data_IF_361434095360
#
_entry.id   IF_361434095360
#
_cell.length_a   1.000
_cell.length_b   1.000
_cell.length_c   1.000
_cell.angle_alpha   90.00
_cell.angle_beta   90.00
_cell.angle_gamma   90.00
#
_symmetry.space_group_name_H-M   'P 1'
#
loop_
_entity.id
_entity.type
_entity.pdbx_description
1 polymer ?
#
# COMPACT_ATOMS: atom_id res chain seq x y z
N UNK A 1 -10.51 -44.40 -0.48
CA UNK A 1 -10.93 -43.34 -0.95
C UNK A 1 -9.52 -42.39 -0.54
N UNK A 2 -8.98 -41.88 -1.83
CA UNK A 2 -7.48 -40.97 -1.67
C UNK A 2 -8.23 -39.74 -1.87
N UNK A 3 -7.58 -39.27 -0.97
CA UNK A 3 -7.71 -37.74 -1.13
C UNK A 3 -6.97 -37.02 -2.13
N UNK A 4 -7.28 -36.34 -2.83
CA UNK A 4 -6.95 -35.83 -3.26
C UNK A 4 -6.19 -34.30 -3.20
N UNK A 5 -4.80 -34.32 -2.62
CA UNK A 5 -4.11 -33.26 -2.25
C UNK A 5 -4.38 -32.23 -3.54
N UNK A 6 -4.80 -31.18 -3.41
CA UNK A 6 -4.84 -29.69 -3.86
C UNK A 6 -3.57 -29.54 -4.12
N UNK A 7 -3.11 -29.16 -5.45
CA UNK A 7 -1.95 -29.19 -6.03
C UNK A 7 -1.33 -27.63 -5.57
N UNK A 8 -2.20 -26.79 -4.78
CA UNK A 8 -2.04 -25.64 -3.92
C UNK A 8 -0.89 -25.97 -2.72
N UNK A 9 -1.66 -27.47 -1.88
CA UNK A 9 -0.83 -27.66 -0.74
C UNK A 9 0.51 -27.79 -1.10
N UNK A 10 1.34 -28.20 -2.44
CA UNK A 10 2.88 -28.04 -2.55
C UNK A 10 3.29 -26.90 -2.73
N UNK A 11 2.78 -25.60 -2.88
CA UNK A 11 3.54 -24.38 -2.92
C UNK A 11 3.42 -23.64 -1.97
N UNK A 12 4.81 -23.07 -1.43
CA UNK A 12 4.99 -22.50 -0.01
C UNK A 12 4.70 -23.01 1.44
N UNK A 13 5.81 -22.15 2.34
CA UNK A 13 5.43 -23.03 3.77
C UNK A 13 3.74 -23.10 4.28
N UNK A 14 3.72 -23.73 5.01
CA UNK A 14 2.47 -23.75 5.98
C UNK A 14 1.80 -22.82 6.89
N UNK A 15 3.13 -21.65 7.17
CA UNK A 15 2.44 -20.79 7.91
C UNK A 15 1.80 -19.84 7.31
N UNK A 16 2.20 -19.90 5.81
CA UNK A 16 1.81 -18.43 4.51
C UNK A 16 0.83 -18.90 4.16
N UNK A 17 0.01 -20.50 3.81
CA UNK A 17 -0.98 -20.92 3.59
C UNK A 17 -2.21 -20.64 4.76
N UNK A 18 -1.83 -20.55 6.11
CA UNK A 18 -2.66 -20.03 7.01
C UNK A 18 -3.07 -18.46 7.24
N UNK A 19 -2.00 -17.52 6.34
CA UNK A 19 -2.48 -16.29 6.45
C UNK A 19 -3.85 -16.05 5.94
N UNK A 20 -4.65 -15.22 6.77
CA UNK A 20 -5.84 -14.70 5.89
C UNK A 20 -5.65 -13.61 4.70
N UNK A 21 -6.15 -13.28 3.91
CA UNK A 21 -6.06 -12.49 2.79
C UNK A 21 -6.58 -11.19 3.30
N UNK A 22 -6.00 -10.29 3.12
CA UNK A 22 -6.63 -8.81 3.38
C UNK A 22 -7.65 -8.72 1.98
N UNK A 23 -8.88 -8.16 2.91
CA UNK A 23 -10.08 -7.95 2.09
C UNK A 23 -10.32 -6.80 2.11
N UNK A 24 -9.65 -6.17 0.51
CA UNK A 24 -9.80 -4.89 0.20
C UNK A 24 -11.34 -4.26 0.59
N UNK A 25 -11.67 -2.91 0.69
CA UNK A 25 -13.03 -2.21 0.65
C UNK A 25 -13.37 -2.52 -1.08
N UNK A 26 -14.59 -2.72 -0.90
CA UNK A 26 -15.28 -2.57 -2.46
C UNK A 26 -15.17 -1.21 -3.56
N UNK A 27 -14.82 -1.58 -4.61
CA UNK A 27 -15.06 -0.46 -5.51
C UNK A 27 -16.20 0.30 -5.76
N UNK A 28 -16.75 1.77 -5.47
CA UNK A 28 -18.19 1.94 -6.25
C UNK A 28 -18.49 1.53 -7.00
N UNK A 29 -17.90 1.35 -8.30
CA UNK A 29 -18.26 0.45 -9.39
C UNK A 29 -19.29 -0.76 -9.48
N UNK A 30 -18.29 -1.53 -8.10
CA UNK A 30 -18.45 -2.74 -7.73
C UNK A 30 -19.81 -2.85 -6.94
N UNK A 31 -20.24 -2.27 -6.26
CA UNK A 31 -21.55 -1.49 -5.43
C UNK A 31 -22.44 -1.13 -5.95
N UNK A 32 -22.38 -0.29 -7.11
CA UNK A 32 -23.26 0.46 -7.97
C UNK A 32 -24.08 -1.02 -8.47
N UNK A 33 -22.99 -1.94 -9.07
CA UNK A 33 -23.16 -2.49 -9.97
C UNK A 33 -24.36 -4.17 -8.86
N UNK A 34 -23.85 -4.60 -7.82
CA UNK A 34 -24.27 -5.29 -6.70
C UNK A 34 -25.40 -4.78 -5.90
N UNK A 35 -25.91 -3.78 -5.95
CA UNK A 35 -27.16 -3.15 -5.93
C UNK A 35 -28.21 -2.27 -6.67
N UNK A 36 -27.61 -2.37 -7.89
CA UNK A 36 -28.65 -1.67 -8.44
C UNK A 36 -28.22 0.22 -8.61
N UNK A 37 -27.67 0.44 -8.25
CA UNK A 37 -27.55 1.88 -7.48
C UNK A 37 -26.72 2.80 -8.93
N UNK A 38 -26.62 4.08 -9.00
CA UNK A 38 -26.05 5.24 -9.77
C UNK A 38 -24.63 5.52 -9.22
N UNK A 39 -23.79 5.43 -9.46
CA UNK A 39 -21.98 5.47 -9.00
C UNK A 39 -22.17 7.22 -8.70
N UNK A 40 -22.91 7.89 -9.18
CA UNK A 40 -22.99 9.35 -9.05
C UNK A 40 -23.55 9.68 -7.71
N UNK A 41 -24.38 8.94 -6.77
CA UNK A 41 -25.25 9.50 -5.94
C UNK A 41 -24.54 8.47 -4.58
N UNK A 42 -22.97 7.48 -5.05
CA UNK A 42 -22.74 6.69 -3.85
C UNK A 42 -21.77 7.96 -3.15
N UNK A 43 -21.63 7.81 -2.02
CA UNK A 43 -20.60 8.49 -0.96
C UNK A 43 -19.68 7.56 -0.30
N UNK A 44 -18.57 7.47 -1.02
CA UNK A 44 -18.06 6.39 0.05
C UNK A 44 -16.84 6.52 1.06
N UNK A 45 -16.97 6.49 2.15
CA UNK A 45 -16.69 6.41 3.37
C UNK A 45 -15.29 5.86 3.87
N UNK A 46 -15.08 4.81 2.78
CA UNK A 46 -14.59 4.44 3.47
C UNK A 46 -13.05 3.78 2.56
N UNK A 47 -11.75 3.30 3.03
CA UNK A 47 -10.74 3.47 2.29
C UNK A 47 -9.81 4.72 2.37
N UNK A 48 -9.76 5.65 3.34
CA UNK A 48 -8.68 6.81 3.46
C UNK A 48 -8.63 7.55 2.42
N UNK A 49 -10.15 7.64 1.73
CA UNK A 49 -9.11 7.93 0.04
C UNK A 49 -9.86 9.81 0.28
N UNK A 50 -9.07 10.57 -0.67
CA UNK A 50 -8.99 12.37 -0.27
C UNK A 50 -10.55 12.37 -1.78
N UNK A 51 -11.68 12.65 -1.39
CA UNK A 51 -12.99 12.80 -2.20
C UNK A 51 -12.74 14.16 -2.84
N UNK A 52 -11.64 15.21 -2.34
CA UNK A 52 -11.38 16.48 -3.25
C UNK A 52 -10.15 16.30 -4.34
N UNK A 53 -9.44 14.78 -5.02
CA UNK A 53 -9.09 14.74 -5.26
C UNK A 53 -7.39 14.95 -5.34
N UNK A 54 -6.71 15.12 -6.50
CA UNK A 54 -5.39 15.91 -6.42
C UNK A 54 -5.49 17.10 -6.51
N UNK A 55 -4.95 18.09 -6.09
CA UNK A 55 -4.49 19.31 -6.60
C UNK A 55 -3.90 19.51 -8.35
N UNK A 56 -4.15 20.90 -8.38
CA UNK A 56 -3.65 21.12 -9.86
C UNK A 56 -2.77 21.46 -10.22
N UNK A 57 -1.56 21.53 -9.22
CA UNK A 57 0.02 21.55 -9.55
C UNK A 57 0.61 19.93 -9.11
N UNK A 58 -0.05 19.53 -8.72
CA UNK A 58 0.25 18.02 -8.79
C UNK A 58 0.16 17.32 -10.17
N UNK A 59 -1.13 17.46 -10.32
CA UNK A 59 -1.41 16.91 -11.87
C UNK A 59 -0.89 17.62 -13.01
N UNK A 60 0.14 18.75 -12.82
CA UNK A 60 0.61 19.78 -13.65
C UNK A 60 2.18 18.66 -13.60
N UNK A 61 2.70 18.72 -12.69
CA UNK A 61 4.09 18.18 -12.14
C UNK A 61 4.08 16.73 -12.77
N UNK A 62 2.98 15.61 -12.23
CA UNK A 62 2.71 14.22 -12.69
C UNK A 62 3.38 14.33 -14.24
N UNK A 63 2.31 15.18 -14.87
CA UNK A 63 2.19 15.49 -16.43
C UNK A 63 3.35 15.88 -17.00
N UNK A 64 4.76 16.70 -16.38
CA UNK A 64 5.93 17.54 -17.04
C UNK A 64 6.81 16.26 -16.51
N UNK A 65 6.71 15.16 -15.30
CA UNK A 65 7.42 13.94 -15.10
C UNK A 65 7.27 12.97 -16.01
N UNK A 66 6.08 12.76 -17.03
CA UNK A 66 6.03 11.72 -17.92
C UNK A 66 7.33 12.02 -19.25
N UNK A 67 8.24 12.95 -19.70
CA UNK A 67 9.04 13.44 -20.30
C UNK A 67 10.22 12.07 -20.48
N UNK A 68 10.24 12.29 -19.19
CA UNK A 68 11.86 11.62 -18.87
C UNK A 68 11.39 9.90 -18.07
N UNK A 69 10.31 9.11 -18.23
CA UNK A 69 9.90 8.18 -17.86
C UNK A 69 10.64 7.04 -18.33
N UNK A 70 11.36 7.25 -19.69
CA UNK A 70 12.62 6.21 -20.20
C UNK A 70 13.80 6.04 -19.10
N UNK A 71 13.47 6.63 -18.23
CA UNK A 71 15.21 6.36 -17.50
C UNK A 71 14.89 5.76 -15.54
N UNK A 72 15.46 5.09 -15.18
CA UNK A 72 15.28 5.21 -13.93
C UNK A 72 14.97 6.35 -12.80
N UNK A 73 13.75 6.19 -11.86
CA UNK A 73 14.26 7.15 -11.14
C UNK A 73 15.34 7.26 -9.77
N UNK A 74 15.53 8.03 -8.90
CA UNK A 74 16.65 7.90 -7.84
C UNK A 74 16.10 6.72 -7.08
N UNK A 75 16.59 6.13 -7.08
CA UNK A 75 16.71 4.33 -5.84
C UNK A 75 16.13 5.28 -4.47
N UNK A 76 17.28 6.67 -3.81
CA UNK A 76 17.45 6.91 -2.46
C UNK A 76 16.07 7.70 -2.39
N UNK A 77 15.54 8.29 -3.67
CA UNK A 77 14.55 9.68 -3.55
C UNK A 77 15.01 10.86 -2.43
N UNK A 78 16.89 11.28 -3.52
CA UNK A 78 16.87 12.23 -2.81
C UNK A 78 16.43 13.43 -2.70
N UNK A 79 15.08 14.18 -3.86
CA UNK A 79 14.93 15.31 -3.39
C UNK A 79 13.13 15.15 -2.76
N UNK A 80 12.59 14.16 -2.64
CA UNK A 80 11.66 14.04 -1.68
C UNK A 80 12.20 13.89 -0.50
N UNK A 81 12.63 13.26 -0.18
CA UNK A 81 13.59 13.11 1.23
C UNK A 81 13.86 14.44 1.60
N UNK A 82 14.87 15.30 1.05
CA UNK A 82 15.00 16.60 1.25
C UNK A 82 13.68 17.45 1.27
N UNK A 83 12.75 17.52 0.73
CA UNK A 83 11.08 18.22 0.85
C UNK A 83 10.59 17.65 1.92
N UNK A 84 10.61 16.11 2.29
CA UNK A 84 9.98 16.14 4.04
C UNK A 84 10.88 16.38 4.64
N UNK A 85 11.86 16.31 4.80
CA UNK A 85 12.93 16.55 6.13
C UNK A 85 12.68 18.62 6.24
N UNK A 86 12.54 19.15 5.11
CA UNK A 86 12.06 20.41 5.61
C UNK A 86 10.80 20.78 5.78
N UNK A 87 9.65 19.91 5.58
CA UNK A 87 8.74 20.20 5.79
C UNK A 87 8.07 19.70 7.32
N UNK A 88 9.14 18.63 7.69
CA UNK A 88 8.52 17.73 8.79
C UNK A 88 9.65 18.33 10.19
N UNK A 89 10.74 18.76 9.63
CA UNK A 89 11.49 19.59 10.45
C UNK A 89 12.42 17.86 11.17
N UNK A 90 12.52 17.13 10.34
CA UNK A 90 13.55 15.81 10.41
C UNK A 90 14.47 15.62 9.85
N UNK A 91 15.48 14.92 10.01
CA UNK A 91 16.98 14.94 9.64
C UNK A 91 16.37 13.67 8.44
N UNK A 92 16.75 13.97 7.32
CA UNK A 92 16.26 13.10 6.05
C UNK A 92 17.40 11.98 6.32
N UNK A 93 18.06 11.48 6.88
CA UNK A 93 18.45 10.13 6.81
C UNK A 93 17.55 9.44 8.27
N UNK A 94 16.48 9.43 8.63
CA UNK A 94 15.72 9.16 9.59
C UNK A 94 14.87 8.89 8.54
N UNK A 95 14.18 9.65 7.74
CA UNK A 95 13.59 8.91 6.46
C UNK A 95 13.93 7.73 5.40
N UNK A 96 12.55 6.79 5.57
CA UNK A 96 12.91 5.86 4.89
C UNK A 96 11.55 5.63 4.06
N UNK A 97 11.44 5.08 2.46
CA UNK A 97 10.19 5.51 1.32
C UNK A 97 10.38 4.22 1.40
N UNK A 98 8.73 4.04 1.08
CA UNK A 98 8.18 3.15 0.54
C UNK A 98 6.76 2.77 -0.41
N UNK A 99 6.25 1.84 -1.49
CA UNK A 99 5.44 2.28 -2.04
C UNK A 99 3.98 1.96 -1.20
N UNK A 100 4.08 2.82 -0.22
CA UNK A 100 2.79 2.82 0.89
C UNK A 100 2.85 2.04 2.14
N UNK A 101 2.30 2.41 3.45
CA UNK A 101 2.63 2.13 4.44
C UNK A 101 3.07 0.38 4.41
N UNK A 102 1.96 -0.35 3.81
CA UNK A 102 2.21 -1.94 3.98
C UNK A 102 3.73 -1.92 3.49
N UNK A 103 4.58 -1.54 2.45
CA UNK A 103 5.91 -1.38 2.37
C UNK A 103 7.04 -1.26 3.79
N UNK A 104 6.14 -0.10 4.33
CA UNK A 104 7.59 0.27 5.66
C UNK A 104 6.93 -0.57 6.53
N UNK A 105 5.42 -1.04 6.69
CA UNK A 105 5.73 -2.47 7.77
C UNK A 105 6.20 -3.47 7.25
N UNK A 106 6.39 -4.38 6.15
CA UNK A 106 6.94 -5.18 6.42
C UNK A 106 8.51 -4.65 5.93
N UNK A 107 9.16 -3.95 5.66
CA UNK A 107 10.53 -3.64 5.60
C UNK A 107 10.77 -3.45 6.98
N UNK A 108 9.94 -2.81 8.33
CA UNK A 108 10.20 -2.84 9.61
C UNK A 108 10.57 -4.02 10.19
N UNK A 109 9.17 -5.37 10.22
CA UNK A 109 9.43 -6.60 10.10
C UNK A 109 10.79 -7.56 9.94
N UNK A 110 11.03 -7.19 8.91
CA UNK A 110 12.07 -7.92 8.28
C UNK A 110 13.69 -7.44 8.85
N UNK A 111 13.75 -6.03 9.13
CA UNK A 111 14.68 -5.09 9.66
C UNK A 111 14.81 -5.44 11.38
N UNK A 112 13.60 -5.83 11.93
CA UNK A 112 13.90 -5.27 13.35
C UNK A 112 13.29 -6.89 14.34
N UNK A 113 12.58 -7.88 13.70
CA UNK A 113 12.15 -9.03 13.95
C UNK A 113 12.84 -9.94 14.06
N UNK A 114 13.43 -10.71 14.84
CA UNK A 114 13.91 -12.45 14.35
C UNK A 114 13.47 -13.31 14.68
N UNK A 115 13.49 -14.68 14.23
CA UNK A 115 12.62 -15.73 14.46
C UNK A 115 12.47 -15.63 15.85
N UNK A 116 10.81 -16.24 15.76
CA UNK A 116 10.58 -16.27 17.94
C UNK A 116 10.35 -15.04 18.53
N UNK A 117 10.68 -13.62 18.00
CA UNK A 117 10.06 -12.67 18.51
C UNK A 117 8.73 -12.33 18.40
N UNK A 118 8.33 -11.41 18.85
CA UNK A 118 7.02 -11.27 18.90
C UNK A 118 6.90 -9.60 18.61
N UNK A 119 5.75 -9.35 17.80
CA UNK A 119 4.92 -7.80 17.44
C UNK A 119 3.54 -7.90 17.89
N UNK A 120 3.75 -6.23 18.83
CA UNK A 120 2.39 -5.90 19.07
C UNK A 120 1.84 -5.14 18.22
N UNK A 121 0.63 -4.71 17.93
CA UNK A 121 -0.09 -4.13 17.20
C UNK A 121 -1.50 -4.06 17.57
N UNK A 122 -2.23 -3.36 17.51
CA UNK A 122 -3.58 -2.97 17.66
C UNK A 122 -4.57 -3.79 17.29
N UNK A 123 -5.43 -4.80 17.65
CA UNK A 123 -6.60 -5.37 17.22
C UNK A 123 -7.17 -5.20 15.79
N UNK A 124 -7.56 -3.40 15.27
CA UNK A 124 -7.93 -3.58 14.06
C UNK A 124 -7.00 -2.37 13.71
N UNK A 125 -5.69 -2.38 13.54
CA UNK A 125 -5.07 -1.73 12.56
C UNK A 125 -4.85 -2.30 11.52
#
# INVERSE_FOLDING_TARGET
MAVQENAADYFGPSYVRKISPYIAGKPISEVAREFGLDEARIVKLASNENPLGMPASAKAAIAAATEDLGRYPDSNGFELKAKLSEKYDVPAEWLTLGNGSNDILELAAHALVRNGESIVYAEYS
#
